data_IF_024352351656
#
_entry.id   IF_024352351656
#
_cell.length_a   1.000
_cell.length_b   1.000
_cell.length_c   1.000
_cell.angle_alpha   90.00
_cell.angle_beta   90.00
_cell.angle_gamma   90.00
#
_symmetry.space_group_name_H-M   'P 1'
#
loop_
_entity.id
_entity.type
_entity.pdbx_description
1 polymer ?
#
# COMPACT_ATOMS: atom_id res chain seq x y z
N UNK A 1 -11.98 -5.68 -12.26
CA UNK A 1 -11.96 -5.88 -10.50
C UNK A 1 -12.79 -6.01 -9.71
N UNK A 2 -12.16 -7.34 -8.72
CA UNK A 2 -12.65 -7.95 -7.65
C UNK A 2 -11.83 -7.71 -6.49
N UNK A 3 -12.57 -8.39 -5.39
CA UNK A 3 -12.14 -7.81 -4.37
C UNK A 3 -11.61 -9.61 -3.43
N UNK A 4 -10.37 -8.99 -2.97
CA UNK A 4 -9.80 -10.31 -2.05
C UNK A 4 -9.35 -9.79 -0.91
N UNK A 5 -9.86 -10.68 0.44
CA UNK A 5 -10.30 -10.20 1.64
C UNK A 5 -10.38 -8.69 1.93
N UNK A 6 -11.52 -8.36 1.55
CA UNK A 6 -11.49 -6.64 1.44
C UNK A 6 -10.93 -5.74 0.87
N UNK A 7 -9.85 -6.35 0.17
CA UNK A 7 -8.94 -5.37 -0.40
C UNK A 7 -8.97 -5.57 -2.35
N UNK A 8 -9.42 -4.41 -2.45
CA UNK A 8 -9.43 -4.34 -4.13
C UNK A 8 -8.55 -4.60 -4.74
N UNK A 9 -9.18 -5.35 -6.21
CA UNK A 9 -7.30 -5.73 -6.75
C UNK A 9 -8.32 -5.67 -8.64
N UNK A 10 -7.26 -5.47 -9.82
CA UNK A 10 -7.51 -5.72 -11.35
C UNK A 10 -6.37 -6.44 -11.61
N UNK A 11 -7.19 -7.20 -12.48
CA UNK A 11 -6.21 -8.09 -13.52
C UNK A 11 -6.88 -7.26 -14.45
N UNK A 12 -5.61 -7.47 -15.38
CA UNK A 12 -4.99 -7.25 -16.79
C UNK A 12 -4.34 -8.32 -17.98
N UNK A 13 -5.26 -8.47 -18.27
CA UNK A 13 -3.81 -9.75 -18.97
C UNK A 13 -2.87 -8.94 -19.78
N UNK A 14 -2.05 -9.07 -19.95
CA UNK A 14 -1.16 -8.78 -21.17
C UNK A 14 -1.02 -8.88 -22.52
N UNK A 15 -0.74 -7.38 -23.33
CA UNK A 15 -1.04 -7.07 -24.46
C UNK A 15 -0.36 -8.19 -25.49
N UNK A 16 1.17 -7.80 -25.14
CA UNK A 16 2.00 -8.46 -25.59
C UNK A 16 2.04 -10.49 -25.71
N UNK A 17 1.76 -10.95 -24.26
CA UNK A 17 1.26 -12.29 -24.26
C UNK A 17 0.22 -12.41 -23.25
N UNK A 18 -1.30 -13.37 -24.14
CA UNK A 18 -2.69 -13.66 -23.38
C UNK A 18 -2.03 -14.59 -22.11
N UNK A 19 -0.83 -15.05 -21.82
CA UNK A 19 -0.73 -16.26 -21.28
C UNK A 19 -0.46 -15.64 -20.59
N UNK A 20 -0.28 -13.80 -20.30
CA UNK A 20 0.36 -13.18 -18.96
C UNK A 20 -0.90 -12.78 -18.68
N UNK A 21 -1.12 -12.74 -16.82
CA UNK A 21 -1.72 -11.79 -16.28
C UNK A 21 -1.16 -10.84 -15.56
N UNK A 22 -1.42 -9.11 -15.59
CA UNK A 22 -1.26 -8.74 -14.41
C UNK A 22 -2.05 -8.82 -13.40
N UNK A 23 -1.22 -8.72 -12.08
CA UNK A 23 -2.73 -8.34 -10.66
C UNK A 23 -2.03 -7.25 -10.20
N UNK A 24 -2.96 -6.36 -10.04
CA UNK A 24 -2.21 -4.59 -9.28
C UNK A 24 -3.63 -4.82 -8.20
N UNK A 25 -3.13 -4.01 -7.37
CA UNK A 25 -3.63 -3.79 -5.93
C UNK A 25 -2.86 -2.21 -5.82
N UNK A 26 -3.95 -1.24 -4.77
CA UNK A 26 -3.64 0.02 -4.85
C UNK A 26 -3.05 -0.03 -3.19
N UNK A 27 -1.99 0.07 -3.13
CA UNK A 27 -1.21 0.05 -1.47
C UNK A 27 -1.47 1.29 -0.76
N UNK A 28 -1.25 2.70 -1.47
CA UNK A 28 -1.61 3.80 -0.74
C UNK A 28 -1.56 4.84 -1.48
N UNK A 29 -1.75 6.48 -1.01
CA UNK A 29 -2.11 7.68 -1.70
C UNK A 29 -1.80 8.36 -0.90
N UNK A 30 -0.92 9.63 -0.87
CA UNK A 30 -0.58 10.39 -0.18
C UNK A 30 -2.28 11.54 -0.64
N UNK A 31 -2.55 12.29 0.60
CA UNK A 31 -3.94 13.15 -0.13
C UNK A 31 -3.20 14.64 0.56
N UNK A 32 -1.84 14.74 0.51
CA UNK A 32 -1.20 16.01 0.89
C UNK A 32 -0.60 17.13 -0.23
N UNK A 33 -1.01 18.13 -0.70
CA UNK A 33 -0.13 18.79 -1.94
C UNK A 33 0.89 18.25 -1.65
N UNK A 34 1.06 19.19 -3.25
CA UNK A 34 2.38 18.15 -3.75
C UNK A 34 3.89 19.04 -2.73
N UNK A 35 3.72 19.92 -2.09
CA UNK A 35 5.35 20.33 -1.67
C UNK A 35 6.07 19.74 -1.01
N UNK A 36 5.40 18.54 -0.46
CA UNK A 36 6.38 17.61 1.03
C UNK A 36 6.44 16.12 0.04
N UNK A 37 7.65 16.02 -0.33
CA UNK A 37 7.91 14.33 -1.54
C UNK A 37 8.29 13.87 -0.60
N UNK A 38 8.29 14.01 0.98
CA UNK A 38 8.86 12.85 1.92
C UNK A 38 8.16 12.25 2.01
N UNK A 39 6.90 12.13 2.22
CA UNK A 39 5.84 10.81 2.16
C UNK A 39 5.68 10.14 1.58
N UNK A 40 6.20 10.78 0.13
CA UNK A 40 6.07 9.49 -1.60
C UNK A 40 7.17 8.90 -1.40
N UNK A 41 8.56 9.72 -0.83
CA UNK A 41 9.86 8.81 -0.68
C UNK A 41 9.72 7.91 0.40
N UNK A 42 9.45 8.05 1.51
CA UNK A 42 8.73 7.25 2.54
C UNK A 42 8.25 5.81 1.92
N UNK A 43 7.18 6.23 1.51
CA UNK A 43 6.15 4.76 1.26
C UNK A 43 6.90 3.85 -0.22
N UNK A 44 7.47 5.12 -1.07
CA UNK A 44 8.76 4.15 -1.73
C UNK A 44 9.66 3.75 -1.09
N UNK A 45 9.91 3.60 -0.31
CA UNK A 45 11.22 2.64 0.80
C UNK A 45 10.68 1.77 1.20
N UNK A 46 9.04 1.90 1.89
CA UNK A 46 8.30 0.82 2.11
C UNK A 46 7.99 -0.32 0.96
N UNK A 47 7.69 -0.07 0.12
CA UNK A 47 7.32 -0.95 -0.98
C UNK A 47 8.56 -1.29 -1.74
N UNK A 48 9.78 -0.54 -1.52
CA UNK A 48 10.66 -1.45 -2.00
C UNK A 48 11.41 -2.24 -0.85
N UNK A 49 11.21 -1.93 0.23
CA UNK A 49 11.66 -3.28 1.31
C UNK A 49 10.68 -4.22 1.22
N UNK A 50 9.00 -4.05 0.90
CA UNK A 50 8.83 -5.47 0.64
C UNK A 50 8.42 -5.89 -0.79
N UNK A 51 9.08 -5.56 -1.75
CA UNK A 51 9.57 -6.05 -3.12
C UNK A 51 10.82 -7.04 -2.57
N UNK A 52 11.16 -6.89 -1.61
CA UNK A 52 12.73 -7.54 -1.20
C UNK A 52 12.60 -8.82 -0.63
N UNK A 53 11.12 -8.62 0.03
CA UNK A 53 10.51 -9.83 0.72
C UNK A 53 9.55 -10.79 -0.15
N UNK A 54 9.17 -10.38 -1.09
CA UNK A 54 7.84 -10.80 -1.45
C UNK A 54 8.69 -11.09 -3.21
N UNK A 55 9.15 -11.98 -3.60
CA UNK A 55 9.48 -12.21 -4.79
C UNK A 55 8.38 -11.97 -6.15
N UNK A 56 8.60 -11.53 -7.02
CA UNK A 56 7.83 -10.86 -7.94
C UNK A 56 6.67 -10.02 -7.86
N UNK A 57 6.78 -9.69 -6.80
CA UNK A 57 6.08 -8.08 -6.21
C UNK A 57 6.83 -6.84 -6.69
N UNK A 58 6.74 -5.95 -7.99
CA UNK A 58 6.77 -4.54 -8.64
C UNK A 58 5.72 -3.56 -8.17
N UNK A 59 6.52 -2.72 -7.71
CA UNK A 59 5.74 -1.69 -6.99
C UNK A 59 6.18 -0.03 -8.29
N UNK A 60 4.50 0.30 -8.42
CA UNK A 60 4.63 1.23 -8.93
C UNK A 60 3.82 2.47 -8.47
N UNK A 61 4.86 4.09 -8.89
CA UNK A 61 3.95 5.35 -8.61
C UNK A 61 3.45 5.47 -9.53
N UNK A 62 2.43 5.93 -9.73
CA UNK A 62 1.33 7.04 -10.47
C UNK A 62 1.43 8.25 -10.20
N UNK A 63 1.29 9.33 -11.35
CA UNK A 63 1.63 10.80 -11.01
C UNK A 63 0.57 11.42 -10.01
N UNK A 64 -0.19 10.59 -9.59
CA UNK A 64 -1.58 11.35 -8.78
C UNK A 64 -0.98 10.75 -7.18
N UNK A 65 0.04 10.62 -7.00
CA UNK A 65 0.78 9.93 -5.60
C UNK A 65 0.25 8.57 -4.83
N UNK A 66 -0.34 7.96 -5.74
CA UNK A 66 -0.44 6.75 -5.35
C UNK A 66 0.77 5.34 -5.68
N UNK A 67 0.59 4.59 -4.48
CA UNK A 67 1.31 3.19 -4.90
C UNK A 67 0.40 2.42 -5.33
N UNK A 68 0.63 1.69 -6.01
CA UNK A 68 0.47 0.03 -6.73
C UNK A 68 1.59 -0.83 -6.53
N UNK A 69 0.96 -1.64 -6.02
CA UNK A 69 1.71 -2.67 -6.09
C UNK A 69 1.23 -4.15 -7.22
N UNK A 70 1.56 -5.04 -7.82
CA UNK A 70 1.32 -5.43 -8.76
C UNK A 70 2.27 -6.53 -8.89
N UNK A 71 1.74 -8.14 -9.47
CA UNK A 71 2.53 -8.79 -9.84
C UNK A 71 2.12 -9.56 -11.43
N UNK A 72 3.30 -9.64 -11.67
CA UNK A 72 2.85 -10.39 -13.27
C UNK A 72 2.52 -12.07 -12.92
N UNK A 73 1.72 -12.44 -13.56
CA UNK A 73 1.31 -14.31 -13.08
C UNK A 73 1.19 -14.49 -14.44
N UNK A 74 2.04 -15.71 -14.39
CA UNK A 74 1.51 -16.83 -16.13
C UNK A 74 1.05 -17.67 -15.71
N UNK A 75 -0.14 -17.99 -16.74
CA UNK A 75 -1.00 -18.76 -17.12
C UNK A 75 -0.15 -20.31 -17.11
N UNK A 76 -0.32 -20.75 -16.05
CA UNK A 76 0.04 -21.91 -15.62
C UNK A 76 -0.97 -23.17 -16.06
N UNK A 77 -0.98 -24.28 -15.99
CA UNK A 77 -2.04 -25.67 -16.14
C UNK A 77 -2.71 -25.12 -14.67
N UNK A 78 -4.00 -25.34 -14.49
CA UNK A 78 -4.96 -24.90 -13.45
C UNK A 78 -4.51 -25.71 -12.11
N UNK A 79 -3.92 -26.78 -11.89
CA UNK A 79 -3.39 -27.42 -10.84
C UNK A 79 -2.72 -27.16 -10.16
N UNK A 80 -1.56 -26.11 -10.96
CA UNK A 80 -0.38 -25.55 -10.04
C UNK A 80 -0.58 -24.06 -9.98
N UNK A 81 -1.79 -23.54 -10.98
CA UNK A 81 -2.20 -22.00 -11.08
C UNK A 81 -2.97 -21.53 -9.79
N UNK A 82 -3.69 -22.48 -9.03
CA UNK A 82 -4.46 -22.27 -7.89
C UNK A 82 -4.02 -21.86 -6.79
N UNK A 83 -3.04 -22.66 -6.21
CA UNK A 83 -1.61 -22.95 -5.06
C UNK A 83 -0.68 -21.27 -5.20
N UNK A 84 -0.59 -21.57 -6.66
CA UNK A 84 0.62 -20.37 -7.08
C UNK A 84 -0.05 -18.44 -6.74
N UNK A 85 -1.66 -18.71 -7.37
CA UNK A 85 -2.08 -17.85 -7.23
C UNK A 85 -3.19 -16.96 -5.68
N UNK A 86 -3.36 -17.85 -4.88
CA UNK A 86 -3.63 -17.56 -3.77
C UNK A 86 -2.42 -16.92 -2.86
N UNK A 87 -0.98 -17.35 -3.19
CA UNK A 87 0.20 -16.98 -2.74
C UNK A 87 0.54 -15.57 -3.08
N UNK A 88 0.20 -15.31 -4.66
CA UNK A 88 0.42 -14.16 -4.90
C UNK A 88 -1.09 -13.00 -4.68
N UNK A 89 -1.81 -13.33 -4.53
CA UNK A 89 -3.04 -12.28 -3.89
C UNK A 89 -2.47 -12.35 -2.26
N UNK A 90 -2.10 -13.16 -1.39
CA UNK A 90 -1.89 -13.05 -0.06
C UNK A 90 -0.44 -11.92 -0.01
N UNK A 91 0.32 -12.11 -1.17
CA UNK A 91 1.62 -10.98 -0.98
C UNK A 91 1.72 -9.83 -1.64
N UNK A 92 0.15 -9.81 -2.74
CA UNK A 92 0.15 -8.52 -3.02
C UNK A 92 -1.02 -7.44 -1.34
N UNK A 93 -1.73 -8.49 -1.13
CA UNK A 93 -2.50 -7.96 0.42
C UNK A 93 -1.34 -7.60 1.52
N UNK A 94 -0.78 -8.65 2.00
CA UNK A 94 0.20 -8.20 2.53
C UNK A 94 1.34 -6.92 2.78
N UNK A 95 1.59 -7.05 0.90
CA UNK A 95 2.73 -5.68 1.22
C UNK A 95 1.50 -4.61 0.68
N UNK A 96 0.52 -4.73 0.42
CA UNK A 96 -0.52 -3.14 0.16
C UNK A 96 -0.55 -3.17 1.85
N UNK A 97 -0.73 -3.83 2.81
CA UNK A 97 -1.18 -4.16 4.26
C UNK A 97 -0.42 -2.93 4.89
N UNK A 98 1.66 -3.78 4.48
CA UNK A 98 2.35 -3.43 5.17
C UNK A 98 3.06 -1.85 4.67
N UNK A 99 2.65 -1.55 3.66
CA UNK A 99 2.83 0.07 3.25
C UNK A 99 1.77 0.81 3.79
N UNK A 100 0.76 0.39 3.93
CA UNK A 100 -0.06 1.27 4.45
C UNK A 100 -0.25 1.05 6.47
N UNK A 101 0.57 0.40 6.75
CA UNK A 101 0.51 0.43 8.10
C UNK A 101 1.75 1.17 8.80
N UNK A 102 2.67 1.01 8.05
CA UNK A 102 3.96 1.65 8.20
C UNK A 102 3.97 3.35 8.07
N UNK A 103 3.04 3.66 7.16
CA UNK A 103 2.68 5.02 6.47
C UNK A 103 1.25 5.73 7.72
N UNK A 104 1.09 4.94 8.13
CA UNK A 104 -0.30 5.31 9.62
C UNK A 104 0.44 5.31 10.92
N UNK A 105 1.41 4.63 11.20
CA UNK A 105 2.17 4.36 12.24
C UNK A 105 2.83 5.77 12.63
N UNK A 106 3.52 6.42 11.14
CA UNK A 106 3.97 7.51 11.84
C UNK A 106 3.37 8.98 11.87
N UNK A 107 2.19 8.69 12.23
CA UNK A 107 1.16 9.92 11.88
C UNK A 107 0.23 9.75 13.79
N UNK A 108 0.53 8.95 14.18
CA UNK A 108 -0.45 8.61 15.68
C UNK A 108 0.89 9.56 17.04
N UNK A 109 1.88 9.50 16.45
CA UNK A 109 2.66 10.62 17.72
C UNK A 109 2.44 11.67 17.90
N UNK A 110 1.82 12.46 17.29
CA UNK A 110 1.07 14.01 17.24
C UNK A 110 0.24 14.16 17.49
N UNK A 111 -1.37 13.62 18.51
CA UNK A 111 -1.60 13.69 19.37
C UNK A 111 -1.60 14.29 21.03
N UNK A 112 -0.45 15.28 20.94
CA UNK A 112 -0.05 16.12 22.50
C UNK A 112 -1.95 16.30 22.39
N UNK A 113 -2.63 16.36 22.16
CA UNK A 113 -3.70 17.05 22.78
C UNK A 113 -4.29 16.30 24.70
N UNK A 114 -3.76 16.72 25.23
CA UNK A 114 -4.27 17.23 26.71
C UNK A 114 -3.70 17.83 27.32
N UNK A 115 -4.54 18.85 28.16
CA UNK A 115 -4.73 19.81 29.28
C UNK A 115 -3.27 20.78 29.80
N UNK A 116 -3.30 22.22 29.74
CA UNK A 116 -3.15 22.69 30.53
C UNK A 116 -3.77 24.15 30.61
N UNK A 117 -5.10 24.45 30.04
CA UNK A 117 -5.94 25.60 30.13
C UNK A 117 -5.78 26.33 31.41
N UNK A 118 -4.46 27.30 31.71
CA UNK A 118 -4.65 28.12 33.04
C UNK A 118 -5.26 29.43 32.88
N UNK A 119 -6.44 29.06 33.68
CA UNK A 119 -7.09 29.96 34.03
C UNK A 119 -6.78 30.61 35.12
N UNK A 120 -6.16 31.88 34.96
CA UNK A 120 -5.85 32.78 35.80
C UNK A 120 -7.11 33.21 36.83
N UNK A 121 -6.81 32.84 37.77
CA UNK A 121 -8.29 33.54 38.75
C UNK A 121 -7.80 34.77 39.17
N UNK A 122 -8.30 35.91 38.97
CA UNK A 122 -7.93 36.78 39.74
C UNK A 122 -8.73 37.42 41.30
N UNK A 123 -9.30 36.34 41.37
CA UNK A 123 -9.98 36.95 43.15
C UNK A 123 -9.24 35.60 44.25
N UNK A 124 -7.92 35.40 43.47
CA UNK A 124 -7.45 34.49 44.77
C UNK A 124 -6.17 35.50 45.74
N UNK A 125 -7.17 36.23 46.58
CA UNK A 125 -6.67 37.17 47.81
C UNK A 125 -5.21 36.97 48.18
#
# INVERSE_FOLDING_TARGET
MFEFDGYPLFIHPDEEDPQVLKLFGFAWRSDHEEEDDSELILALQVANDCMAKHSGVKVITLPSRHIVVAVEQFFEPFDTFRGAFDRILKALKNCAEEVQEMMESDYDEDDDDEDEDYEFDPESN
#
